data_IF_684386529402
#
_entry.id   IF_684386529402
#
_cell.length_a   1.000
_cell.length_b   1.000
_cell.length_c   1.000
_cell.angle_alpha   90.00
_cell.angle_beta   90.00
_cell.angle_gamma   90.00
#
_symmetry.space_group_name_H-M   'P 1'
#
loop_
_entity.id
_entity.type
_entity.pdbx_description
1 polymer ?
#
# COMPACT_ATOMS: atom_id res chain seq x y z
N UNK A 1 -18.10 -19.96 22.07
CA UNK A 1 -18.58 -18.75 22.78
C UNK A 1 -18.60 -17.51 21.72
N UNK A 2 -19.64 -17.16 20.39
CA UNK A 2 -19.73 -16.59 19.09
C UNK A 2 -19.15 -15.21 20.31
N UNK A 3 -17.98 -14.08 20.00
CA UNK A 3 -17.57 -13.04 20.38
C UNK A 3 -18.71 -12.20 19.61
N UNK A 4 -19.46 -11.41 20.67
CA UNK A 4 -20.15 -10.06 20.05
C UNK A 4 -19.10 -9.38 19.05
N UNK A 5 -19.46 -9.01 18.28
CA UNK A 5 -17.99 -8.23 17.18
C UNK A 5 -18.93 -6.85 17.54
N UNK A 6 -17.98 -6.14 18.10
CA UNK A 6 -18.20 -4.69 18.27
C UNK A 6 -18.31 -3.71 17.64
N UNK A 7 -19.39 -3.00 17.63
CA UNK A 7 -19.74 -2.05 16.17
C UNK A 7 -19.14 -0.80 16.27
N UNK A 8 -18.80 -0.60 17.74
CA UNK A 8 -17.87 0.57 17.96
C UNK A 8 -16.36 0.80 17.20
N UNK A 9 -15.75 -0.09 17.11
CA UNK A 9 -14.62 -0.14 16.04
C UNK A 9 -14.08 0.41 14.65
N UNK A 10 -15.51 0.06 14.35
CA UNK A 10 -16.41 1.03 12.86
C UNK A 10 -16.47 2.14 12.81
N UNK A 11 -16.86 2.69 13.85
CA UNK A 11 -17.32 3.65 14.32
C UNK A 11 -16.20 4.70 14.37
N UNK A 12 -14.92 4.09 15.00
CA UNK A 12 -13.43 5.10 15.37
C UNK A 12 -13.20 4.71 13.95
N UNK A 13 -13.44 3.71 13.38
CA UNK A 13 -12.52 3.77 12.16
C UNK A 13 -13.11 4.46 11.08
N UNK A 14 -14.62 5.28 10.87
CA UNK A 14 -15.28 5.41 10.25
C UNK A 14 -14.82 7.37 10.75
N UNK A 15 -14.79 7.34 11.40
CA UNK A 15 -14.03 8.79 12.37
C UNK A 15 -12.99 9.48 11.93
N UNK A 16 -11.96 8.68 11.82
CA UNK A 16 -10.86 8.58 10.86
C UNK A 16 -10.82 8.97 9.97
N UNK A 17 -11.66 8.78 8.96
CA UNK A 17 -11.79 8.76 7.83
C UNK A 17 -12.28 9.99 7.15
N UNK A 18 -12.86 10.58 8.32
CA UNK A 18 -13.61 12.42 7.35
C UNK A 18 -12.51 13.16 7.67
N UNK A 19 -12.24 13.68 6.60
CA UNK A 19 -11.44 15.10 5.89
C UNK A 19 -11.61 15.93 6.97
N UNK A 20 -10.59 16.50 7.79
CA UNK A 20 -10.42 18.14 8.35
C UNK A 20 -10.23 18.71 7.20
N UNK A 21 -11.20 19.06 6.02
CA UNK A 21 -10.76 20.04 4.72
C UNK A 21 -11.13 21.85 5.19
N UNK A 22 -9.61 21.79 5.96
CA UNK A 22 -9.29 23.53 5.38
C UNK A 22 -8.76 23.43 4.29
N UNK A 23 -8.88 24.52 3.38
CA UNK A 23 -7.97 24.92 2.17
C UNK A 23 -6.95 25.54 2.84
N UNK A 24 -6.03 24.63 3.21
CA UNK A 24 -4.82 25.01 3.87
C UNK A 24 -3.57 24.71 2.99
N UNK A 25 -2.66 24.97 2.32
CA UNK A 25 -1.64 24.95 2.02
C UNK A 25 -1.05 23.72 1.90
N UNK A 26 -1.10 22.58 0.69
CA UNK A 26 -0.59 21.96 0.78
C UNK A 26 0.68 21.33 1.18
N UNK A 27 1.24 20.53 2.20
CA UNK A 27 2.44 20.67 2.77
C UNK A 27 2.82 19.53 3.45
N UNK A 28 4.26 19.40 3.79
CA UNK A 28 4.54 18.40 4.25
C UNK A 28 4.30 17.32 5.40
N UNK A 29 4.02 18.87 6.46
CA UNK A 29 3.70 18.49 7.87
C UNK A 29 1.92 17.87 7.52
N UNK A 30 1.19 18.60 6.98
CA UNK A 30 0.14 17.82 6.88
C UNK A 30 -0.23 16.09 6.18
N UNK A 31 0.89 15.64 4.79
CA UNK A 31 1.11 14.24 4.22
C UNK A 31 1.40 13.75 5.42
N UNK A 32 2.85 14.29 6.12
CA UNK A 32 3.35 13.41 7.02
C UNK A 32 2.09 13.01 8.18
N UNK A 33 1.59 13.66 8.58
CA UNK A 33 0.37 13.44 9.68
C UNK A 33 -0.39 12.86 9.00
N UNK A 34 -1.38 12.28 8.28
CA UNK A 34 -2.11 11.67 7.13
C UNK A 34 -1.34 10.39 6.69
N UNK A 35 -0.35 10.40 6.64
CA UNK A 35 0.38 9.01 6.42
C UNK A 35 1.20 8.34 8.07
N UNK A 36 1.35 9.41 8.83
CA UNK A 36 1.28 9.03 10.25
C UNK A 36 0.06 7.96 10.98
N UNK A 37 -1.37 9.42 10.47
CA UNK A 37 -2.41 8.65 10.84
C UNK A 37 -3.15 7.24 10.39
N UNK A 38 -2.89 7.06 9.32
CA UNK A 38 -3.27 6.09 8.73
C UNK A 38 -2.75 5.07 9.09
N UNK A 39 -1.34 5.09 9.02
CA UNK A 39 -0.31 3.61 9.53
C UNK A 39 -1.04 3.40 11.06
N UNK A 40 -0.78 4.46 11.75
CA UNK A 40 -1.54 4.26 13.32
C UNK A 40 -3.07 3.51 13.47
N UNK A 41 -3.80 4.14 12.68
CA UNK A 41 -5.18 3.63 12.91
C UNK A 41 -5.07 1.87 12.23
N UNK A 42 -4.89 1.69 10.97
CA UNK A 42 -4.54 0.12 10.71
C UNK A 42 -3.76 -0.62 11.72
N UNK A 43 -2.48 0.29 11.92
CA UNK A 43 -1.65 -0.91 12.82
C UNK A 43 -2.63 -1.06 14.25
N UNK A 44 -3.72 0.07 14.62
CA UNK A 44 -4.33 -0.20 16.06
C UNK A 44 -5.55 -1.34 16.05
N UNK A 45 -5.72 -0.95 15.24
CA UNK A 45 -7.24 -1.73 14.53
C UNK A 45 -6.59 -3.17 14.49
N UNK A 46 -5.91 -3.67 13.33
CA UNK A 46 -5.51 -4.82 13.16
C UNK A 46 -4.64 -5.18 14.58
N UNK A 47 -3.87 -4.81 14.90
CA UNK A 47 -3.46 -5.31 16.54
C UNK A 47 -4.61 -6.00 17.33
N UNK A 48 -5.83 -5.05 17.31
CA UNK A 48 -6.92 -5.62 18.50
C UNK A 48 -7.53 -6.96 18.12
N UNK A 49 -7.81 -6.79 16.53
CA UNK A 49 -8.21 -7.76 15.65
C UNK A 49 -7.02 -9.42 15.87
N UNK A 50 -6.11 -9.44 15.99
CA UNK A 50 -5.15 -10.09 16.08
C UNK A 50 -4.63 -10.16 17.68
N UNK A 51 -5.26 -9.36 18.52
CA UNK A 51 -4.54 -9.53 19.82
C UNK A 51 -5.45 -10.79 20.56
N UNK A 52 -4.02 -11.27 21.22
CA UNK A 52 -4.10 -13.02 21.99
C UNK A 52 -5.34 -12.65 23.15
N UNK A 53 -6.15 -13.80 23.30
CA UNK A 53 -6.86 -13.39 24.44
C UNK A 53 -5.95 -12.95 26.06
N UNK A 54 -5.25 -13.22 26.26
CA UNK A 54 -4.27 -12.99 27.29
C UNK A 54 -3.48 -11.69 27.55
N UNK A 55 -3.87 -11.06 26.08
CA UNK A 55 -3.08 -9.58 26.35
C UNK A 55 -4.05 -8.43 26.93
N UNK A 56 -2.96 -7.15 27.27
CA UNK A 56 -3.77 -6.10 27.82
C UNK A 56 -4.73 -5.36 26.07
N UNK A 57 -6.04 -5.43 26.28
CA UNK A 57 -6.24 -4.33 25.25
C UNK A 57 -5.80 -2.93 24.83
N UNK A 58 -5.62 -2.49 26.03
CA UNK A 58 -4.96 -0.69 25.58
C UNK A 58 -3.23 -0.86 25.75
N UNK A 59 -2.59 -1.94 25.94
CA UNK A 59 -1.52 -2.15 25.95
C UNK A 59 -1.34 -2.61 24.39
N UNK A 60 -1.90 -3.45 23.56
CA UNK A 60 -1.76 -3.89 22.70
C UNK A 60 -2.54 -2.66 21.18
N UNK A 61 -3.46 -1.98 21.65
CA UNK A 61 -3.87 -0.74 20.75
C UNK A 61 -2.87 0.64 20.56
N UNK A 62 -2.22 0.38 21.97
CA UNK A 62 -1.30 1.67 22.01
C UNK A 62 0.30 1.13 20.67
N UNK A 63 0.54 -0.29 21.38
CA UNK A 63 1.78 -0.67 20.91
C UNK A 63 1.03 -0.55 18.82
N UNK A 64 -0.14 -0.66 18.77
CA UNK A 64 -0.18 -0.87 17.07
C UNK A 64 -0.14 0.31 16.68
N UNK A 65 -0.80 1.45 17.49
CA UNK A 65 -0.83 2.28 17.01
C UNK A 65 0.21 3.40 16.67
N UNK A 66 1.48 3.03 18.07
CA UNK A 66 2.87 3.48 17.61
C UNK A 66 3.58 3.10 16.87
N UNK A 67 3.56 1.74 16.31
CA UNK A 67 4.35 0.83 15.74
C UNK A 67 3.79 1.41 14.08
N UNK A 68 2.60 1.45 13.96
CA UNK A 68 1.69 1.48 12.56
C UNK A 68 2.03 3.27 12.41
N UNK A 69 1.84 4.14 13.13
CA UNK A 69 2.41 5.77 13.10
C UNK A 69 3.99 5.75 12.51
N UNK A 70 5.06 4.86 13.45
CA UNK A 70 6.24 5.17 12.58
C UNK A 70 6.33 4.30 11.16
N UNK A 71 5.89 3.20 11.18
CA UNK A 71 5.72 2.77 9.65
C UNK A 71 5.09 3.65 8.27
N UNK A 72 4.15 4.23 9.09
CA UNK A 72 3.37 5.50 7.96
C UNK A 72 4.27 6.50 8.27
N UNK A 73 5.19 7.46 9.23
CA UNK A 73 6.42 8.21 8.85
C UNK A 73 7.18 7.84 7.80
N UNK A 74 7.57 6.52 8.07
CA UNK A 74 8.92 5.81 6.82
C UNK A 74 8.20 5.92 5.15
N UNK A 75 6.58 5.87 5.27
CA UNK A 75 5.77 5.60 3.71
C UNK A 75 6.02 7.46 3.46
N UNK A 76 5.85 7.77 4.15
CA UNK A 76 5.69 9.63 4.02
C UNK A 76 7.24 9.53 3.65
N UNK A 77 8.16 9.44 4.28
CA UNK A 77 9.53 9.97 3.45
C UNK A 77 9.84 9.11 2.67
N UNK A 78 9.54 7.93 2.07
CA UNK A 78 9.66 7.34 1.00
C UNK A 78 9.11 8.27 -0.36
N UNK A 79 7.90 9.10 0.01
CA UNK A 79 7.59 9.61 -1.04
C UNK A 79 7.94 10.91 -1.68
N UNK A 80 8.80 11.65 0.25
CA UNK A 80 9.68 12.81 -0.28
C UNK A 80 10.74 12.40 -0.96
N UNK A 81 11.49 11.19 -1.40
CA UNK A 81 12.53 11.01 -2.34
C UNK A 81 12.12 10.72 -3.74
N UNK A 82 10.62 10.21 -3.64
CA UNK A 82 10.00 10.49 -4.94
C UNK A 82 10.08 11.95 -5.55
N UNK A 83 9.18 12.42 -4.44
CA UNK A 83 9.60 14.12 -4.99
C UNK A 83 10.80 14.96 -5.15
N UNK A 84 12.25 14.31 -4.71
CA UNK A 84 13.55 15.18 -4.97
C UNK A 84 13.71 14.11 -6.06
N UNK A 85 13.28 12.94 -6.51
CA UNK A 85 13.27 12.41 -7.80
C UNK A 85 12.62 13.21 -8.64
N UNK A 86 11.59 13.52 -8.87
CA UNK A 86 10.71 13.88 -9.44
C UNK A 86 11.25 15.82 -9.48
N UNK A 87 11.89 16.66 -8.82
CA UNK A 87 13.01 17.73 -9.15
C UNK A 87 14.19 17.39 -10.13
N UNK A 88 14.94 16.70 -9.28
CA UNK A 88 16.74 16.51 -9.72
C UNK A 88 16.30 15.06 -11.09
N UNK A 89 15.43 14.51 -10.83
CA UNK A 89 15.59 13.32 -12.15
C UNK A 89 16.81 11.95 -11.48
N UNK A 90 16.88 12.30 -10.64
CA UNK A 90 18.09 11.61 -9.78
C UNK A 90 17.55 9.67 -9.73
N UNK A 91 17.84 9.11 -10.37
CA UNK A 91 17.00 8.36 -10.65
C UNK A 91 17.86 6.87 -9.46
N UNK A 92 18.71 7.48 -9.26
CA UNK A 92 19.49 7.08 -7.61
C UNK A 92 18.53 6.75 -6.57
N UNK A 93 17.59 7.40 -6.48
CA UNK A 93 16.61 7.83 -5.14
C UNK A 93 15.53 7.01 -5.36
N UNK A 94 15.12 5.99 -6.46
CA UNK A 94 14.02 5.45 -6.54
C UNK A 94 14.25 3.86 -5.55
N UNK A 95 15.84 3.38 -5.96
CA UNK A 95 15.58 2.26 -5.38
C UNK A 95 15.34 2.53 -3.54
N UNK A 96 16.61 3.58 -3.13
CA UNK A 96 16.24 3.91 -1.50
C UNK A 96 14.57 4.23 -1.07
N UNK A 97 13.90 4.85 -2.04
CA UNK A 97 12.31 5.15 -1.84
C UNK A 97 11.72 4.07 -1.53
N UNK A 98 11.95 2.99 -2.40
CA UNK A 98 11.25 1.43 -2.62
C UNK A 98 11.97 1.11 -1.47
N UNK A 99 12.60 0.86 -0.74
CA UNK A 99 13.59 0.21 0.46
C UNK A 99 12.52 0.95 1.55
N UNK A 100 12.63 2.16 1.16
CA UNK A 100 12.38 2.84 2.73
C UNK A 100 10.34 2.57 2.63
N UNK A 101 9.70 2.54 1.54
CA UNK A 101 8.21 1.95 1.44
C UNK A 101 8.55 0.71 2.02
N UNK A 102 9.10 -0.20 1.83
CA UNK A 102 8.97 -1.45 1.93
C UNK A 102 9.13 -1.89 2.96
N UNK A 103 9.66 -1.05 4.13
CA UNK A 103 10.39 -0.93 5.61
C UNK A 103 8.66 -0.54 5.91
N UNK A 104 8.21 1.02 5.74
CA UNK A 104 7.19 1.51 6.39
C UNK A 104 6.07 0.55 5.92
N UNK A 105 5.70 -0.16 5.41
CA UNK A 105 4.57 -1.10 4.91
C UNK A 105 4.80 -2.33 5.77
N UNK A 106 5.79 -3.15 5.73
CA UNK A 106 6.37 -4.09 6.61
C UNK A 106 5.57 -3.67 8.67
N UNK A 107 6.42 -2.64 8.80
CA UNK A 107 6.11 -2.12 9.95
C UNK A 107 4.40 -2.00 10.14
N UNK A 108 3.87 -1.49 9.18
CA UNK A 108 2.16 -1.31 9.57
C UNK A 108 1.93 -3.11 9.24
N UNK A 109 2.45 -3.45 8.61
CA UNK A 109 1.41 -4.78 8.89
C UNK A 109 2.07 -5.83 9.66
N UNK A 110 3.20 -5.26 10.46
CA UNK A 110 3.66 -6.23 11.50
C UNK A 110 2.57 -5.45 12.84
N UNK A 111 2.53 -4.32 12.58
CA UNK A 111 1.36 -3.59 13.90
C UNK A 111 0.15 -4.42 13.93
N UNK A 112 -0.57 -4.43 12.65
CA UNK A 112 -2.26 -4.82 12.22
C UNK A 112 -1.27 -6.40 12.43
N UNK A 113 -0.72 -7.31 12.26
CA UNK A 113 -0.91 -8.51 12.62
C UNK A 113 -0.13 -8.56 14.44
N UNK A 114 -0.40 -7.79 15.10
CA UNK A 114 -0.08 -7.90 16.68
C UNK A 114 1.44 -8.38 16.91
N UNK A 115 2.49 -8.00 15.74
CA UNK A 115 3.93 -8.67 16.06
C UNK A 115 4.45 -7.79 16.45
N UNK A 116 6.04 -7.75 16.66
CA UNK A 116 7.15 -6.65 17.05
C UNK A 116 7.31 -6.55 15.37
N UNK A 117 7.82 -4.85 15.35
CA UNK A 117 7.94 -3.97 14.32
C UNK A 117 8.96 -4.71 13.13
N UNK A 118 9.85 -5.45 13.66
CA UNK A 118 11.06 -6.45 13.03
C UNK A 118 10.96 -7.42 12.74
N UNK A 119 9.65 -8.02 13.24
CA UNK A 119 9.05 -9.67 12.65
C UNK A 119 9.44 -10.19 11.68
N UNK A 120 8.57 -9.56 10.56
CA UNK A 120 8.68 -10.00 9.23
C UNK A 120 8.76 -8.41 8.47
N UNK A 121 9.87 -8.64 7.39
CA UNK A 121 9.73 -7.47 6.41
C UNK A 121 9.87 -7.91 5.41
N UNK A 122 8.88 -7.32 4.49
CA UNK A 122 8.35 -7.85 2.65
C UNK A 122 8.84 -6.82 1.66
N UNK A 123 9.43 -7.12 0.92
CA UNK A 123 9.59 -6.14 -0.60
C UNK A 123 8.10 -6.94 -1.91
N UNK A 124 8.01 -5.86 -2.17
CA UNK A 124 6.84 -6.21 -3.07
C UNK A 124 7.54 -5.54 -5.24
N UNK A 125 7.76 -6.57 -5.67
CA UNK A 125 8.33 -6.29 -7.23
C UNK A 125 6.85 -6.67 -8.08
N UNK A 126 5.95 -5.69 -8.47
CA UNK A 126 4.57 -6.03 -9.21
C UNK A 126 4.02 -7.28 -7.76
N UNK A 127 3.88 -8.21 -8.89
CA UNK A 127 3.04 -9.32 -8.15
C UNK A 127 3.41 -10.29 -7.29
N UNK A 128 5.04 -10.35 -7.36
CA UNK A 128 6.14 -10.67 -6.60
C UNK A 128 6.09 -10.30 -5.62
N UNK A 129 6.27 -11.08 -3.99
CA UNK A 129 6.39 -10.85 -2.70
C UNK A 129 7.52 -11.62 -2.19
N UNK A 130 8.55 -11.13 -1.73
CA UNK A 130 9.42 -11.24 -1.27
C UNK A 130 9.50 -11.25 0.68
N UNK A 131 9.41 -12.02 1.27
CA UNK A 131 8.84 -12.16 2.70
C UNK A 131 10.12 -12.14 3.28
N UNK A 132 11.07 -11.69 4.89
CA UNK A 132 12.08 -12.33 5.41
C UNK A 132 11.20 -11.90 6.99
N UNK A 133 11.10 -13.72 7.34
CA UNK A 133 10.70 -13.43 8.73
C UNK A 133 12.23 -13.00 9.32
N UNK A 134 12.55 -12.95 10.86
CA UNK A 134 13.46 -12.64 11.63
C UNK A 134 13.25 -12.58 12.45
N UNK A 135 12.07 -13.23 13.18
CA UNK A 135 11.79 -13.81 14.82
C UNK A 135 11.51 -15.26 14.52
N UNK A 136 12.42 -15.67 15.67
CA UNK A 136 12.60 -16.98 16.38
C UNK A 136 13.51 -17.97 15.17
N UNK A 137 13.26 -17.71 14.15
CA UNK A 137 14.22 -18.23 12.93
C UNK A 137 14.42 -17.47 11.68
N UNK A 138 15.30 -17.50 10.79
CA UNK A 138 15.75 -16.58 9.47
C UNK A 138 14.66 -17.40 8.43
N UNK A 139 13.88 -16.60 7.70
CA UNK A 139 13.04 -17.21 7.13
C UNK A 139 12.58 -16.74 5.63
N UNK A 140 13.28 -17.17 4.61
CA UNK A 140 12.98 -16.22 3.33
C UNK A 140 11.78 -16.93 2.69
N UNK A 141 10.72 -16.48 2.50
CA UNK A 141 9.51 -16.62 1.72
C UNK A 141 9.36 -16.27 -0.03
N UNK A 142 8.68 -16.58 -0.41
CA UNK A 142 8.18 -16.05 -1.91
C UNK A 142 6.65 -16.33 -2.11
N UNK A 143 6.34 -15.50 -2.12
CA UNK A 143 4.53 -15.61 -2.64
C UNK A 143 4.27 -14.63 -3.79
N UNK A 144 3.48 -14.98 -4.46
CA UNK A 144 2.56 -14.82 -5.05
C UNK A 144 1.25 -13.81 -4.73
N UNK A 145 0.98 -12.53 -5.32
CA UNK A 145 -0.44 -11.87 -4.95
C UNK A 145 -1.26 -11.49 -5.86
N UNK A 146 -2.57 -12.34 -5.85
CA UNK A 146 -3.05 -12.91 -6.70
C UNK A 146 -3.90 -12.09 -7.68
N UNK A 147 -4.33 -10.77 -6.86
CA UNK A 147 -4.91 -9.90 -7.47
C UNK A 147 -3.84 -8.86 -8.06
N UNK A 148 -3.01 -8.45 -7.79
CA UNK A 148 -1.57 -7.81 -8.15
C UNK A 148 -1.27 -8.92 -9.85
N UNK A 149 -0.73 -9.91 -9.53
CA UNK A 149 -1.06 -11.02 -10.98
C UNK A 149 -2.09 -10.82 -11.89
N UNK A 150 -3.07 -10.48 -11.51
CA UNK A 150 -4.43 -10.64 -12.73
C UNK A 150 -4.31 -9.14 -13.57
N UNK A 151 -4.38 -7.77 -12.50
CA UNK A 151 -3.84 -6.82 -13.05
C UNK A 151 -2.50 -7.06 -14.22
N UNK A 152 -1.66 -7.64 -13.91
CA UNK A 152 -0.48 -7.53 -14.36
C UNK A 152 -0.56 -8.24 -16.01
N UNK A 153 -1.53 -9.50 -15.73
CA UNK A 153 -1.80 -10.01 -16.83
C UNK A 153 -2.63 -9.52 -17.82
N UNK A 154 -3.45 -8.25 -17.06
CA UNK A 154 -4.74 -7.73 -18.36
C UNK A 154 -3.79 -6.68 -18.74
N UNK A 155 -2.82 -5.76 -17.92
CA UNK A 155 -1.52 -5.20 -18.82
C UNK A 155 -0.38 -5.73 -19.82
N UNK A 156 -0.60 -7.01 -19.73
CA UNK A 156 0.52 -7.77 -20.96
C UNK A 156 -0.30 -7.98 -22.00
N UNK A 157 -1.87 -8.24 -21.67
CA UNK A 157 -3.10 -7.93 -23.43
C UNK A 157 -2.79 -6.56 -23.77
N UNK A 158 -2.83 -5.38 -23.40
CA UNK A 158 -3.01 -3.88 -23.25
C UNK A 158 -1.56 -3.35 -24.09
N UNK A 159 -0.64 -3.42 -23.57
CA UNK A 159 0.56 -2.66 -23.46
C UNK A 159 1.74 -3.41 -23.38
N UNK A 160 2.59 -2.62 -23.86
CA UNK A 160 4.21 -3.62 -24.31
C UNK A 160 4.92 -3.30 -22.50
N UNK A 161 5.36 -4.56 -22.15
CA UNK A 161 6.42 -4.27 -20.59
C UNK A 161 8.15 -3.67 -20.78
N UNK A 162 8.12 -2.97 -20.38
CA UNK A 162 9.44 -2.10 -20.26
C UNK A 162 10.27 -2.70 -19.34
N UNK A 163 11.02 -3.91 -19.51
CA UNK A 163 11.94 -4.42 -18.50
C UNK A 163 12.50 -3.52 -17.66
N UNK A 164 13.81 -2.44 -18.67
CA UNK A 164 14.53 -1.43 -18.23
C UNK A 164 14.03 -0.76 -17.04
N UNK A 165 12.81 0.44 -16.99
CA UNK A 165 11.89 1.18 -16.35
C UNK A 165 11.74 -0.31 -15.27
N UNK A 166 11.23 -0.83 -15.49
CA UNK A 166 11.14 -1.88 -14.32
C UNK A 166 11.95 -2.17 -13.36
N UNK A 167 12.94 -2.91 -13.99
CA UNK A 167 14.33 -2.92 -12.87
C UNK A 167 15.02 -1.27 -12.27
N UNK A 168 14.53 -0.30 -12.85
CA UNK A 168 14.68 1.11 -12.36
C UNK A 168 14.19 1.51 -11.34
N UNK A 169 12.70 0.65 -11.67
CA UNK A 169 11.20 1.73 -10.62
C UNK A 169 11.28 0.24 -9.58
N UNK A 170 11.52 -0.92 -9.32
CA UNK A 170 11.35 -2.30 -8.29
C UNK A 170 9.82 -2.16 -8.72
N UNK A 171 8.91 -2.14 -9.49
CA UNK A 171 7.66 -2.54 -9.92
C UNK A 171 7.59 -2.33 -11.39
N UNK A 172 6.75 -3.15 -11.63
CA UNK A 172 6.19 -3.70 -13.59
C UNK A 172 5.47 -2.13 -13.98
N UNK A 173 6.60 -2.39 -15.11
CA UNK A 173 5.70 -0.77 -16.25
C UNK A 173 5.49 -1.24 -17.57
N UNK A 174 4.52 -0.98 -17.68
CA UNK A 174 4.17 -1.10 -19.04
C UNK A 174 4.17 0.12 -19.76
N UNK A 175 4.35 0.11 -21.39
CA UNK A 175 4.49 0.96 -22.53
C UNK A 175 3.36 0.89 -23.29
N UNK A 176 2.43 2.02 -22.84
CA UNK A 176 1.34 2.33 -23.71
C UNK A 176 1.35 3.04 -25.04
N UNK A 177 1.10 2.61 -26.53
CA UNK A 177 1.34 3.47 -27.72
C UNK A 177 0.41 4.55 -28.08
N UNK A 178 -0.56 4.38 -26.98
CA UNK A 178 -2.18 5.31 -26.95
C UNK A 178 -2.40 6.05 -25.54
N UNK A 179 -3.02 6.91 -25.91
CA UNK A 179 -2.91 7.90 -24.11
C UNK A 179 -4.13 6.67 -23.40
N UNK A 180 -4.13 6.68 -22.18
CA UNK A 180 -4.49 5.83 -21.75
C UNK A 180 -6.23 6.56 -21.44
N UNK A 181 -7.26 6.04 -21.72
CA UNK A 181 -8.62 6.66 -21.79
C UNK A 181 -8.77 6.04 -20.40
N UNK A 182 -9.60 7.49 -19.66
CA UNK A 182 -9.95 6.77 -18.64
C UNK A 182 -10.72 8.19 -17.82
N UNK A 183 -11.73 7.89 -17.19
CA UNK A 183 -12.24 9.26 -16.90
C UNK A 183 -12.70 10.45 -17.16
N UNK A 184 -13.08 10.45 -18.88
CA UNK A 184 -13.54 11.86 -19.71
C UNK A 184 -12.27 12.49 -20.18
N UNK A 185 -10.43 12.33 -20.02
CA UNK A 185 -9.66 12.36 -20.18
C UNK A 185 -8.59 11.73 -20.44
N UNK A 186 -7.28 11.84 -21.21
CA UNK A 186 -6.38 10.97 -21.94
C UNK A 186 -5.45 11.29 -20.99
N UNK A 187 -5.34 9.94 -20.32
CA UNK A 187 -3.80 10.32 -19.14
C UNK A 187 -2.58 9.83 -20.16
N UNK A 188 -1.75 9.98 -19.67
CA UNK A 188 -0.24 9.81 -20.12
C UNK A 188 0.38 8.84 -19.21
N UNK A 189 -0.06 8.58 -18.05
CA UNK A 189 0.32 7.15 -17.18
C UNK A 189 -0.98 6.65 -15.99
N UNK A 190 -1.01 5.69 -15.99
CA UNK A 190 -2.07 4.80 -14.49
C UNK A 190 -1.20 4.11 -13.83
N UNK A 191 -1.17 4.10 -12.64
CA UNK A 191 -0.95 2.85 -11.66
C UNK A 191 -2.16 1.91 -11.14
N UNK A 192 -2.65 0.57 -11.51
CA UNK A 192 -3.15 -0.34 -11.45
C UNK A 192 -2.56 -1.55 -10.15
N UNK A 193 -2.79 -1.18 -9.13
CA UNK A 193 -2.63 -2.06 -8.13
C UNK A 193 -0.66 -1.93 -7.78
N UNK A 194 -0.09 -3.07 -7.84
CA UNK A 194 1.67 -2.91 -8.14
C UNK A 194 2.18 -2.76 -9.25
N UNK A 195 1.20 -2.42 -10.43
CA UNK A 195 2.11 -2.10 -11.43
C UNK A 195 1.26 -0.49 -12.31
N UNK A 196 2.62 0.11 -12.91
CA UNK A 196 2.68 1.10 -14.08
C UNK A 196 2.42 1.16 -14.97
N UNK A 197 1.46 1.90 -15.87
CA UNK A 197 1.14 2.06 -17.80
C UNK A 197 1.61 3.41 -17.32
N UNK A 198 2.68 3.42 -18.74
CA UNK A 198 3.21 5.02 -19.45
C UNK A 198 3.22 4.61 -20.48
N UNK A 199 2.25 6.21 -21.43
CA UNK A 199 2.33 6.71 -22.40
C UNK A 199 4.15 6.99 -22.83
N UNK A 200 4.72 6.53 -24.57
CA UNK A 200 6.01 6.64 -24.24
C UNK A 200 6.31 8.25 -24.76
N UNK A 201 6.61 8.86 -23.74
CA UNK A 201 6.91 10.16 -23.75
C UNK A 201 8.34 10.68 -23.76
N UNK A 202 8.55 11.68 -24.54
CA UNK A 202 9.78 12.06 -24.98
C UNK A 202 10.56 12.89 -23.62
N UNK A 203 9.73 13.62 -23.45
CA UNK A 203 10.49 15.10 -22.37
C UNK A 203 9.06 15.02 -20.86
N UNK A 204 9.16 15.46 -19.70
CA UNK A 204 8.99 15.35 -18.75
C UNK A 204 8.19 14.13 -18.12
N UNK A 205 8.28 12.90 -18.75
CA UNK A 205 8.33 11.89 -18.03
C UNK A 205 8.83 11.61 -16.84
N UNK A 206 9.78 11.93 -16.25
CA UNK A 206 10.10 11.44 -14.27
C UNK A 206 8.88 12.14 -13.39
N UNK A 207 8.07 13.12 -13.88
CA UNK A 207 7.17 13.42 -12.69
C UNK A 207 5.74 12.72 -12.65
N UNK A 208 5.79 12.73 -14.12
CA UNK A 208 4.60 11.26 -14.12
C UNK A 208 4.74 10.20 -13.97
N UNK A 209 6.35 9.36 -13.93
CA UNK A 209 6.88 8.31 -13.04
C UNK A 209 7.24 8.20 -11.05
N UNK A 210 7.16 9.71 -11.13
CA UNK A 210 7.22 9.84 -9.55
C UNK A 210 5.44 9.53 -9.28
N UNK A 211 4.78 9.99 -9.97
CA UNK A 211 2.94 10.24 -9.45
C UNK A 211 2.70 9.11 -9.74
N UNK A 212 3.28 7.95 -10.61
CA UNK A 212 2.29 6.56 -10.83
C UNK A 212 3.16 6.02 -9.52
N UNK A 213 4.47 6.03 -9.22
CA UNK A 213 5.47 5.16 -8.04
C UNK A 213 4.51 5.97 -6.60
N UNK A 214 3.90 6.96 -6.50
CA UNK A 214 3.23 7.26 -5.63
C UNK A 214 2.18 6.60 -5.37
N UNK A 215 1.62 6.45 -6.47
CA UNK A 215 0.39 5.37 -6.05
C UNK A 215 0.19 4.15 -6.03
N UNK A 216 1.54 3.54 -6.14
CA UNK A 216 2.05 2.06 -5.88
C UNK A 216 2.30 2.10 -4.54
N UNK A 217 2.87 3.27 -3.86
CA UNK A 217 3.43 3.32 -2.40
C UNK A 217 2.13 3.50 -1.47
N UNK A 218 1.22 4.14 -2.32
CA UNK A 218 -0.14 4.22 -1.48
C UNK A 218 -1.13 3.05 -1.07
N UNK A 219 -0.65 1.93 -2.61
CA UNK A 219 -1.52 0.92 -2.24
C UNK A 219 -0.71 0.24 -1.54
N UNK A 220 0.86 0.22 -1.35
CA UNK A 220 1.42 -0.80 0.12
C UNK A 220 1.36 -0.38 1.19
N UNK A 221 0.69 1.15 1.25
CA UNK A 221 0.18 1.63 2.50
C UNK A 221 -0.73 0.50 3.33
N UNK A 222 -1.45 0.45 2.63
CA UNK A 222 -2.63 -0.68 3.00
C UNK A 222 -2.26 -2.08 3.25
N UNK A 223 -1.42 -2.49 3.24
CA UNK A 223 -0.95 -3.99 3.32
C UNK A 223 -1.18 -4.68 4.75
N UNK A 224 -1.15 -3.61 5.51
CA UNK A 224 -1.80 -4.14 6.90
C UNK A 224 -2.81 -4.56 7.28
N UNK A 225 -4.51 -4.12 6.49
CA UNK A 225 -5.47 -4.55 6.27
C UNK A 225 -5.71 -5.70 5.86
N UNK A 226 -4.71 -6.34 5.22
CA UNK A 226 -4.93 -7.86 4.98
C UNK A 226 -4.66 -8.46 6.14
N UNK A 227 -4.58 -8.19 7.06
CA UNK A 227 -4.24 -8.88 8.58
C UNK A 227 -5.92 -8.79 9.11
N UNK A 228 -6.52 -8.00 8.85
CA UNK A 228 -8.18 -7.83 9.50
C UNK A 228 -8.53 -9.30 8.91
N UNK A 229 -8.38 -10.11 8.34
CA UNK A 229 -8.55 -11.29 7.34
C UNK A 229 -8.11 -12.44 8.26
N UNK A 230 -6.64 -12.04 9.34
CA UNK A 230 -6.13 -13.89 9.62
C UNK A 230 -6.89 -14.31 10.36
N UNK A 231 -7.55 -13.70 11.37
CA UNK A 231 -8.60 -14.98 11.91
C UNK A 231 -9.25 -15.73 10.90
N UNK A 232 -10.07 -15.72 10.27
CA UNK A 232 -10.73 -16.20 9.06
C UNK A 232 -10.21 -17.47 8.22
N UNK A 233 -9.15 -16.23 7.62
CA UNK A 233 -8.04 -17.11 6.57
C UNK A 233 -7.07 -18.40 7.56
N UNK A 234 -7.25 -18.14 8.61
CA UNK A 234 -6.27 -19.40 9.69
C UNK A 234 -7.42 -20.15 9.73
N UNK A 235 -8.63 -19.82 10.36
CA UNK A 235 -9.62 -21.19 10.45
C UNK A 235 -9.97 -22.11 9.26
N UNK A 236 -10.19 -21.28 7.74
CA UNK A 236 -10.00 -21.82 6.42
C UNK A 236 -8.69 -22.58 6.64
N UNK A 237 -6.93 -22.68 6.63
CA UNK A 237 -5.99 -23.18 6.93
C UNK A 237 -5.71 -24.42 7.74
N UNK A 238 -6.50 -24.23 9.16
CA UNK A 238 -6.81 -25.37 9.60
C UNK A 238 -7.45 -26.55 9.13
N UNK A 239 -8.84 -26.24 8.77
CA UNK A 239 -9.79 -26.84 7.96
C UNK A 239 -9.81 -27.50 6.89
N UNK A 240 -8.90 -27.09 6.00
CA UNK A 240 -8.75 -27.22 4.06
C UNK A 240 -7.26 -27.35 3.69
N UNK A 241 -6.98 -28.36 3.75
CA UNK A 241 -5.75 -28.81 3.10
C UNK A 241 -5.37 -28.10 1.96
N UNK A 242 -6.26 -28.00 1.00
CA UNK A 242 -5.84 -27.42 -0.26
C UNK A 242 -5.61 -25.22 -0.07
N UNK A 243 -6.44 -25.06 0.63
CA UNK A 243 -6.24 -24.15 1.19
C UNK A 243 -4.84 -23.60 2.20
N UNK A 244 -4.44 -24.66 2.59
CA UNK A 244 -2.99 -24.65 3.36
C UNK A 244 -1.50 -24.84 2.36
N UNK A 245 -1.87 -25.52 0.70
CA UNK A 245 -1.10 -25.40 -0.33
C UNK A 245 -1.37 -24.00 -1.00
N UNK A 246 -2.75 -22.88 -0.75
CA UNK A 246 -2.92 -21.66 -1.41
C UNK A 246 -1.83 -20.57 -0.34
N UNK A 247 -1.84 -20.93 0.88
CA UNK A 247 -1.23 -19.43 1.62
C UNK A 247 -0.06 -20.07 1.74
N UNK A 248 0.72 -20.97 1.25
CA UNK A 248 2.11 -21.45 1.41
C UNK A 248 2.95 -20.71 -0.21
N UNK A 249 1.75 -20.55 -1.33
CA UNK A 249 2.05 -19.71 -2.54
C UNK A 249 2.04 -18.53 -2.59
N UNK A 250 0.61 -18.00 -2.85
CA UNK A 250 -0.08 -16.85 -2.64
C UNK A 250 -0.48 -16.16 -1.34
N UNK A 251 -0.13 -14.86 -1.49
CA UNK A 251 -0.53 -13.87 -0.43
C UNK A 251 -1.69 -12.54 -1.07
N UNK A 252 -3.00 -13.23 -0.28
CA UNK A 252 -3.68 -12.54 -0.75
C UNK A 252 -3.86 -11.10 -0.56
N UNK A 253 -3.80 -9.98 -1.69
CA UNK A 253 -3.57 -8.59 -1.33
C UNK A 253 -4.88 -8.19 -1.23
N UNK A 254 -5.98 -8.66 -0.27
CA UNK A 254 -6.86 -8.10 -0.55
C UNK A 254 -7.32 -6.12 -0.25
N UNK A 255 -6.05 -5.82 0.37
CA UNK A 255 -5.80 -4.30 0.77
C UNK A 255 -6.03 -3.74 -0.76
N UNK A 256 -5.73 -4.13 -1.99
CA UNK A 256 -5.84 -3.51 -3.70
C UNK A 256 -7.15 -3.19 -4.05
N UNK A 257 -8.19 -4.48 -3.17
CA UNK A 257 -9.94 -3.78 -3.23
C UNK A 257 -10.25 -2.51 -2.20
N UNK A 258 -9.73 -2.99 -0.82
CA UNK A 258 -9.84 -1.76 -0.14
C UNK A 258 -9.50 -0.64 -0.97
N UNK A 259 -8.35 -0.31 -0.54
CA UNK A 259 -7.95 1.04 -1.56
C UNK A 259 -8.89 1.32 -2.73
N UNK A 260 -9.15 0.28 -3.67
CA UNK A 260 -9.91 0.75 -4.80
C UNK A 260 -11.46 1.45 -4.21
N UNK A 261 -12.00 0.42 -3.67
CA UNK A 261 -13.44 0.71 -3.45
C UNK A 261 -13.09 2.36 -2.29
N UNK A 262 -12.39 2.61 -1.71
CA UNK A 262 -11.85 4.46 -0.85
C UNK A 262 -11.89 4.94 -1.95
N UNK A 263 -10.87 4.87 -2.99
CA UNK A 263 -10.96 5.58 -4.14
C UNK A 263 -11.89 6.03 -5.09
N UNK A 264 -13.06 5.08 -5.02
CA UNK A 264 -14.29 5.45 -6.13
C UNK A 264 -14.87 5.76 -4.94
N UNK A 265 -15.01 5.65 -3.77
CA UNK A 265 -15.92 6.82 -3.38
C UNK A 265 -15.46 8.10 -3.03
N UNK A 266 -14.69 8.69 -2.99
CA UNK A 266 -14.11 9.86 -2.94
C UNK A 266 -14.56 10.25 -4.47
N UNK A 267 -14.07 9.56 -6.03
CA UNK A 267 -14.21 9.75 -6.82
C UNK A 267 -15.54 10.60 -7.11
N UNK A 268 -16.42 9.44 -7.17
CA UNK A 268 -18.30 9.47 -6.74
C UNK A 268 -18.60 11.05 -5.65
N UNK A 269 -17.76 11.28 -5.13
CA UNK A 269 -18.01 12.56 -4.34
C UNK A 269 -17.23 13.60 -4.23
N UNK A 270 -16.00 13.86 -4.87
CA UNK A 270 -15.54 14.56 -5.34
C UNK A 270 -15.00 15.63 -6.26
N UNK A 271 -15.37 14.40 -7.18
CA UNK A 271 -14.36 14.66 -8.61
C UNK A 271 -13.02 14.11 -8.96
N UNK A 272 -12.63 13.75 -9.64
CA UNK A 272 -11.31 13.20 -9.76
C UNK A 272 -10.15 14.16 -8.97
N UNK A 273 -9.91 15.38 -9.41
CA UNK A 273 -9.08 16.40 -8.95
C UNK A 273 -8.99 16.81 -7.43
N UNK A 274 -9.79 16.33 -6.65
CA UNK A 274 -10.25 16.11 -5.63
C UNK A 274 -10.06 15.24 -4.78
N UNK A 275 -9.85 13.91 -5.52
CA UNK A 275 -9.51 12.64 -4.71
C UNK A 275 -8.12 12.56 -4.03
N UNK A 276 -8.00 12.28 -2.81
CA UNK A 276 -6.80 12.24 -1.72
C UNK A 276 -6.15 11.94 -2.23
N UNK A 277 -6.08 10.58 -3.03
CA UNK A 277 -4.56 9.98 -3.33
C UNK A 277 -4.01 10.32 -4.26
N UNK A 278 -4.80 11.37 -5.36
CA UNK A 278 -4.15 12.00 -6.63
C UNK A 278 -3.90 13.29 -5.98
N UNK A 279 -4.37 14.18 -5.30
CA UNK A 279 -3.78 15.03 -4.30
C UNK A 279 -2.38 14.61 -3.66
N UNK A 280 -2.44 13.99 -2.97
CA UNK A 280 -0.98 13.19 -2.00
C UNK A 280 0.10 12.92 -3.75
N UNK A 281 -0.32 12.44 -4.50
CA UNK A 281 0.55 11.99 -5.57
C UNK A 281 0.99 13.43 -6.79
N UNK A 282 -0.21 13.98 -6.83
CA UNK A 282 0.07 15.01 -7.20
C UNK A 282 1.21 16.16 -6.33
N UNK A 283 1.24 16.12 -5.15
CA UNK A 283 1.93 16.92 -4.36
C UNK A 283 3.84 16.03 -4.33
N UNK A 284 3.68 14.68 -4.13
CA UNK A 284 4.87 14.63 -4.38
C UNK A 284 5.48 14.40 -5.65
N UNK A 285 4.91 14.30 -6.46
CA UNK A 285 5.37 14.74 -8.07
C UNK A 285 6.00 16.04 -8.69
N UNK A 286 5.42 17.01 -7.87
CA UNK A 286 6.01 18.31 -8.20
C UNK A 286 7.24 19.24 -7.54
#
# INVERSE_FOLDING_TARGET
MPQKINYWFLIVFTLCLFDFSCYSQENDLQYGLANIAIGSVVGGVGAIINKRPEEKLGKTLLKGLAQGGFGGYLVFESKRLLREFSRTRNYNLIWPSKIVNAAGSSIIENAAANRDLWARWHLNLGFNRFEVDTKDNFKLRYRIMPLSLSSTIYMFSQAKFDVDRSMVFGTFVFEAQKPIQGYGFEAVGAAGQQTIILKRISQGGHRVEAHELVHVYQNESFLGINMFFNRPLESLKQSNKYFRLYDKIFYTDFHSVVKQWIYNLELNTNGYKAVSFEREASYFSN
#
